data_IF_111129601529
#
_entry.id   IF_111129601529
#
_cell.length_a   1.000
_cell.length_b   1.000
_cell.length_c   1.000
_cell.angle_alpha   90.00
_cell.angle_beta   90.00
_cell.angle_gamma   90.00
#
_symmetry.space_group_name_H-M   'P 1'
#
loop_
_entity.id
_entity.type
_entity.pdbx_description
1 polymer ?
#
# COMPACT_ATOMS: atom_id res chain seq x y z
N UNK A 1 -2.92 36.76 -58.02
CA UNK A 1 -1.41 36.91 -58.20
C UNK A 1 -0.73 37.25 -56.66
N UNK A 2 -0.23 36.18 -56.03
CA UNK A 2 0.40 35.06 -55.91
C UNK A 2 2.25 35.56 -55.20
N UNK A 3 2.35 34.32 -54.79
CA UNK A 3 3.79 34.32 -54.02
C UNK A 3 3.38 34.49 -53.07
N UNK A 4 4.31 34.59 -51.70
CA UNK A 4 5.62 33.00 -51.67
C UNK A 4 6.18 32.72 -49.97
N UNK A 5 6.36 32.15 -49.57
CA UNK A 5 6.55 30.72 -49.80
C UNK A 5 7.85 30.02 -48.31
N UNK A 6 6.94 28.59 -47.56
CA UNK A 6 7.95 27.69 -47.06
C UNK A 6 8.57 28.59 -45.78
N UNK A 7 8.75 27.13 -44.81
CA UNK A 7 8.96 26.21 -44.77
C UNK A 7 7.99 25.28 -43.75
N UNK A 8 6.96 24.63 -44.01
CA UNK A 8 7.41 22.63 -44.08
C UNK A 8 8.10 22.37 -42.31
N UNK A 9 7.51 20.87 -42.78
CA UNK A 9 6.42 20.10 -43.31
C UNK A 9 7.02 18.43 -42.12
N UNK A 10 6.07 17.36 -42.44
CA UNK A 10 5.12 17.14 -42.74
C UNK A 10 4.27 15.92 -42.10
N UNK A 11 3.52 14.99 -42.99
CA UNK A 11 2.73 15.38 -44.15
C UNK A 11 1.36 14.95 -43.93
N UNK A 12 0.36 14.75 -44.88
CA UNK A 12 -1.36 14.71 -44.89
C UNK A 12 -1.34 13.21 -45.84
N UNK A 13 -1.85 12.38 -45.24
CA UNK A 13 -2.68 11.68 -46.85
C UNK A 13 -2.15 10.48 -47.13
N UNK A 14 -2.73 9.46 -46.77
CA UNK A 14 -2.99 8.32 -47.80
C UNK A 14 -4.04 7.07 -47.33
N UNK A 15 -4.84 6.57 -47.69
CA UNK A 15 -5.34 5.45 -47.74
C UNK A 15 -6.00 4.52 -46.75
N UNK A 16 -7.14 3.96 -46.30
CA UNK A 16 -7.17 3.39 -45.32
C UNK A 16 -6.66 2.24 -45.03
N UNK A 17 -5.36 2.48 -44.10
CA UNK A 17 -4.78 1.04 -43.09
C UNK A 17 -4.24 1.49 -42.02
N UNK A 18 -4.57 2.51 -41.21
CA UNK A 18 -4.27 2.72 -39.44
C UNK A 18 -5.24 2.59 -39.07
N UNK A 19 -6.32 2.65 -39.04
CA UNK A 19 -7.13 1.90 -38.19
C UNK A 19 -7.20 0.76 -37.07
N UNK A 20 -5.88 0.71 -37.60
CA UNK A 20 -5.50 -0.71 -36.88
C UNK A 20 -4.12 -0.94 -35.98
N UNK A 21 -3.50 0.45 -35.25
CA UNK A 21 -2.20 0.03 -34.33
C UNK A 21 -2.40 1.33 -33.40
N UNK A 22 -4.16 1.33 -33.04
CA UNK A 22 -4.25 2.27 -31.41
C UNK A 22 -4.57 1.57 -30.70
N UNK A 23 -4.35 0.05 -30.64
CA UNK A 23 -4.62 -1.01 -30.33
C UNK A 23 -3.76 -1.55 -29.42
N UNK A 24 -2.79 -0.81 -28.17
CA UNK A 24 -1.81 -1.46 -27.82
C UNK A 24 -1.82 -0.28 -26.36
N UNK A 25 -1.87 -0.70 -25.05
CA UNK A 25 -1.94 -0.41 -24.22
C UNK A 25 -3.05 0.68 -23.69
N UNK A 26 -3.58 0.46 -22.46
CA UNK A 26 -4.83 0.86 -22.31
C UNK A 26 -5.85 0.13 -22.45
N UNK A 27 -6.04 -0.78 -22.92
CA UNK A 27 -7.04 -1.57 -22.38
C UNK A 27 -7.77 -1.54 -20.75
N UNK A 28 -8.24 -0.32 -20.30
CA UNK A 28 -9.41 -0.43 -19.37
C UNK A 28 -9.31 -1.59 -19.10
N UNK A 29 -9.18 -2.39 -18.17
CA UNK A 29 -9.40 -3.75 -18.05
C UNK A 29 -10.72 -3.56 -16.72
N UNK A 30 -12.20 -3.94 -17.52
CA UNK A 30 -13.21 -3.76 -16.68
C UNK A 30 -12.98 -5.38 -15.68
N UNK A 31 -12.29 -5.41 -14.56
CA UNK A 31 -12.77 -6.05 -13.49
C UNK A 31 -13.66 -6.77 -14.46
N UNK A 32 -14.54 -7.86 -14.50
CA UNK A 32 -15.85 -8.26 -14.42
C UNK A 32 -16.63 -8.18 -13.35
N UNK A 33 -16.01 -8.37 -12.29
CA UNK A 33 -16.43 -8.52 -10.77
C UNK A 33 -16.17 -6.83 -10.20
N UNK A 34 -15.65 -5.78 -10.61
CA UNK A 34 -16.16 -4.68 -9.64
C UNK A 34 -17.54 -4.35 -9.64
N UNK A 35 -18.02 -4.23 -8.32
CA UNK A 35 -19.52 -3.99 -8.15
C UNK A 35 -19.26 -2.84 -8.11
N UNK A 36 -19.98 -1.88 -9.04
CA UNK A 36 -20.53 -0.79 -9.04
C UNK A 36 -21.42 -0.03 -8.38
N UNK A 37 -21.28 1.22 -7.61
CA UNK A 37 -22.32 1.92 -6.29
C UNK A 37 -22.32 2.88 -6.75
N UNK A 38 -23.99 3.43 -7.04
CA UNK A 38 -24.27 4.40 -7.62
C UNK A 38 -24.53 5.41 -6.07
N UNK A 39 -23.89 7.05 -6.44
CA UNK A 39 -24.35 7.85 -5.47
C UNK A 39 -25.73 8.32 -5.11
N UNK A 40 -26.23 9.04 -4.22
CA UNK A 40 -27.53 10.02 -4.61
C UNK A 40 -26.93 11.27 -5.24
N UNK A 41 -28.02 11.10 -6.47
CA UNK A 41 -28.06 12.89 -7.35
C UNK A 41 -28.37 13.63 -6.41
N UNK A 42 -27.29 14.94 -7.02
CA UNK A 42 -27.41 16.23 -6.23
C UNK A 42 -26.76 17.42 -7.46
N UNK A 43 -26.12 18.37 -7.09
CA UNK A 43 -26.02 19.68 -7.63
C UNK A 43 -24.48 18.43 -8.52
N UNK A 44 -24.01 17.46 -7.60
CA UNK A 44 -22.64 17.36 -8.86
C UNK A 44 -23.25 16.31 -9.64
N UNK A 45 -24.44 15.86 -10.30
CA UNK A 45 -25.21 15.07 -11.53
C UNK A 45 -25.20 13.76 -10.93
N UNK A 46 -24.78 13.29 -11.98
CA UNK A 46 -25.28 11.42 -11.30
C UNK A 46 -23.50 10.77 -11.32
N UNK A 47 -23.91 10.23 -10.41
CA UNK A 47 -22.09 9.61 -10.02
C UNK A 47 -22.38 8.44 -9.83
N UNK A 48 -21.63 7.35 -10.37
CA UNK A 48 -21.21 6.22 -10.10
C UNK A 48 -19.53 6.12 -9.37
N UNK A 49 -19.65 4.50 -8.53
CA UNK A 49 -18.34 4.54 -8.29
C UNK A 49 -17.81 3.19 -7.94
N UNK A 50 -16.05 2.46 -8.43
CA UNK A 50 -16.01 1.41 -7.56
C UNK A 50 -14.46 1.61 -7.51
N UNK A 51 -14.58 0.16 -6.37
CA UNK A 51 -13.03 0.44 -5.71
C UNK A 51 -11.84 -0.28 -6.94
N UNK A 52 -10.99 0.85 -6.61
CA UNK A 52 -9.85 0.43 -7.52
C UNK A 52 -8.66 0.33 -6.23
N UNK A 53 -7.85 -0.33 -6.52
CA UNK A 53 -6.23 -0.61 -5.85
C UNK A 53 -5.25 0.16 -6.39
N UNK A 54 -4.19 0.71 -6.14
CA UNK A 54 -3.08 1.62 -6.39
C UNK A 54 -2.04 1.37 -5.79
N UNK A 55 -0.91 1.18 -6.24
CA UNK A 55 0.64 1.52 -5.64
C UNK A 55 1.54 2.39 -5.82
N UNK A 56 2.99 2.24 -5.18
CA UNK A 56 3.92 3.32 -5.60
C UNK A 56 4.34 3.29 -7.20
N UNK A 57 4.27 3.53 -8.13
CA UNK A 57 4.93 3.95 -9.08
C UNK A 57 6.46 3.25 -8.97
N UNK A 58 6.97 2.46 -10.27
CA UNK A 58 7.99 1.76 -10.25
C UNK A 58 9.27 2.44 -9.71
N UNK A 59 9.65 3.72 -10.37
CA UNK A 59 10.32 4.45 -9.81
C UNK A 59 10.64 5.41 -8.87
N UNK A 60 9.01 4.85 -8.32
CA UNK A 60 9.37 5.18 -6.33
C UNK A 60 10.16 4.31 -5.84
N UNK A 61 9.68 2.95 -6.18
CA UNK A 61 9.79 2.13 -5.70
C UNK A 61 11.41 1.52 -5.71
N UNK A 62 11.82 1.67 -7.09
CA UNK A 62 13.43 1.99 -7.57
C UNK A 62 14.30 2.70 -6.32
N UNK A 63 14.03 3.78 -6.35
CA UNK A 63 14.68 5.04 -5.78
C UNK A 63 15.13 5.01 -3.68
N UNK A 64 13.70 4.23 -3.18
CA UNK A 64 13.90 3.89 -2.23
C UNK A 64 14.73 3.26 -1.62
N UNK A 65 14.98 2.95 -0.02
CA UNK A 65 15.49 1.90 0.65
C UNK A 65 14.74 0.96 0.90
N UNK A 66 15.16 -0.33 0.85
CA UNK A 66 14.06 -1.38 1.35
C UNK A 66 14.29 -1.76 2.88
N UNK A 67 13.16 -1.81 3.17
CA UNK A 67 13.46 -2.20 4.91
C UNK A 67 14.55 -3.18 5.13
N UNK A 68 15.46 -3.26 6.62
CA UNK A 68 16.31 -4.29 6.65
C UNK A 68 15.68 -5.58 7.23
N UNK A 69 16.24 -6.67 6.77
CA UNK A 69 15.13 -7.71 6.86
C UNK A 69 15.22 -8.55 7.73
N UNK A 70 16.15 -7.63 8.93
CA UNK A 70 16.66 -7.86 10.06
C UNK A 70 15.24 -7.44 10.93
N UNK A 71 14.16 -7.97 11.65
CA UNK A 71 13.36 -7.40 12.80
C UNK A 71 14.27 -6.49 13.84
N UNK A 72 13.36 -5.12 13.68
CA UNK A 72 14.15 -4.48 15.05
C UNK A 72 12.71 -3.84 15.89
N UNK A 73 12.46 -3.74 16.90
CA UNK A 73 11.91 -3.17 18.05
C UNK A 73 12.21 -2.74 19.50
N UNK A 74 12.31 -0.58 18.92
CA UNK A 74 12.58 -0.12 20.05
C UNK A 74 11.65 0.00 20.98
N UNK A 75 11.88 0.03 22.05
CA UNK A 75 10.97 0.64 23.66
C UNK A 75 11.77 2.00 24.53
N UNK A 76 11.09 3.16 23.84
CA UNK A 76 11.60 4.08 24.13
C UNK A 76 11.49 4.44 26.23
N UNK A 77 12.43 5.01 26.80
CA UNK A 77 12.01 5.01 28.51
C UNK A 77 11.53 3.91 29.21
N UNK A 78 11.97 2.83 28.66
CA UNK A 78 11.95 1.40 29.73
C UNK A 78 13.47 0.86 29.94
N UNK A 79 13.24 0.03 30.99
CA UNK A 79 14.47 -0.35 31.84
C UNK A 79 14.23 -1.20 31.41
N UNK A 80 15.50 -2.59 31.31
CA UNK A 80 15.60 -3.99 31.21
C UNK A 80 13.94 -4.93 31.96
N UNK A 81 14.03 -4.53 33.16
CA UNK A 81 13.20 -5.29 34.26
C UNK A 81 11.97 -5.41 33.73
N UNK A 82 11.38 -3.98 33.58
CA UNK A 82 10.31 -4.17 33.30
C UNK A 82 9.77 -4.47 32.00
N UNK A 83 11.34 -4.28 31.14
CA UNK A 83 10.54 -4.69 29.43
C UNK A 83 10.39 -5.92 29.20
N UNK A 84 11.48 -6.81 30.37
CA UNK A 84 11.09 -8.49 30.63
C UNK A 84 10.01 -8.50 30.88
N UNK A 85 9.52 -8.07 32.38
CA UNK A 85 7.95 -8.20 32.82
C UNK A 85 6.80 -8.04 31.70
N UNK A 86 6.96 -7.00 30.87
CA UNK A 86 5.90 -6.36 30.06
C UNK A 86 5.79 -7.75 29.00
N UNK A 87 7.38 -8.46 28.13
CA UNK A 87 7.04 -9.47 26.95
C UNK A 87 6.60 -11.09 27.48
N UNK A 88 6.72 -11.04 28.96
CA UNK A 88 6.20 -12.05 29.32
C UNK A 88 4.80 -12.10 29.59
N UNK A 89 4.40 -11.06 30.45
CA UNK A 89 2.72 -10.97 30.62
C UNK A 89 2.30 -10.54 28.94
N UNK A 90 2.73 -10.43 28.19
CA UNK A 90 2.70 -10.68 26.36
C UNK A 90 1.99 -11.48 26.01
N UNK A 91 2.34 -12.63 26.57
CA UNK A 91 2.98 -13.81 26.00
C UNK A 91 3.67 -14.78 25.15
N UNK A 92 4.49 -13.41 25.20
CA UNK A 92 6.05 -14.32 24.40
C UNK A 92 6.86 -15.34 25.25
N UNK A 93 7.46 -16.05 24.31
CA UNK A 93 7.83 -17.67 24.92
C UNK A 93 9.20 -17.00 25.76
N UNK A 94 9.16 -17.62 27.51
CA UNK A 94 9.92 -17.16 28.35
C UNK A 94 11.86 -17.53 27.51
N UNK A 95 12.06 -18.19 26.82
CA UNK A 95 13.32 -18.73 25.97
C UNK A 95 13.67 -17.55 25.30
N UNK A 96 12.81 -17.38 24.47
CA UNK A 96 13.03 -16.38 23.06
C UNK A 96 13.06 -14.84 23.90
N UNK A 97 12.52 -14.35 25.34
CA UNK A 97 13.14 -13.60 25.94
C UNK A 97 13.84 -13.15 26.34
N UNK A 98 14.93 -14.70 27.30
CA UNK A 98 15.90 -14.50 27.47
C UNK A 98 17.00 -14.58 26.37
N UNK A 99 16.83 -14.96 25.07
CA UNK A 99 17.48 -14.62 24.85
C UNK A 99 17.80 -12.86 24.05
N UNK A 100 16.48 -12.44 23.68
CA UNK A 100 16.72 -11.11 23.27
C UNK A 100 17.06 -10.39 24.64
N UNK A 101 17.21 -10.46 25.75
CA UNK A 101 17.62 -9.58 26.45
C UNK A 101 19.46 -9.71 27.04
N UNK A 102 19.43 -11.19 26.86
CA UNK A 102 21.19 -11.90 27.30
C UNK A 102 22.21 -11.83 26.11
N UNK A 103 21.78 -12.05 25.00
CA UNK A 103 22.61 -12.21 23.76
C UNK A 103 22.94 -10.40 23.26
N UNK A 104 23.81 -10.01 23.21
CA UNK A 104 24.58 -8.82 23.06
C UNK A 104 24.39 -8.21 21.92
N UNK A 105 24.57 -9.44 20.82
CA UNK A 105 23.98 -9.35 19.39
C UNK A 105 22.60 -9.26 19.27
N UNK A 106 21.28 -9.40 20.11
CA UNK A 106 19.97 -9.32 20.13
C UNK A 106 19.48 -8.00 20.80
N UNK A 107 20.18 -7.02 21.69
CA UNK A 107 19.88 -6.03 22.06
C UNK A 107 20.76 -4.86 21.95
N UNK A 108 20.45 -3.97 21.75
CA UNK A 108 21.11 -2.61 21.90
C UNK A 108 20.71 -1.57 23.18
N UNK A 109 21.29 -1.33 24.03
CA UNK A 109 20.89 -0.87 25.34
C UNK A 109 21.53 0.58 25.02
N UNK A 110 20.56 1.99 24.46
CA UNK A 110 20.83 3.28 24.84
C UNK A 110 20.65 3.89 26.15
N UNK A 111 20.47 5.38 25.89
CA UNK A 111 20.67 6.02 27.24
C UNK A 111 19.09 6.53 27.65
N UNK A 112 18.14 6.08 26.25
CA UNK A 112 16.86 6.56 26.18
C UNK A 112 16.04 5.45 25.72
N UNK A 113 16.49 4.60 25.60
CA UNK A 113 16.11 3.27 24.44
C UNK A 113 16.55 2.13 24.52
N UNK A 114 15.52 0.65 24.67
CA UNK A 114 16.44 -0.41 24.62
C UNK A 114 15.57 -0.83 23.30
N UNK A 115 16.51 -1.40 21.80
CA UNK A 115 15.98 -1.91 21.07
C UNK A 115 16.57 -3.57 20.74
N UNK A 116 15.52 -4.14 20.65
CA UNK A 116 15.49 -5.48 20.62
C UNK A 116 15.46 -6.37 18.67
N UNK A 117 16.25 -7.07 18.54
CA UNK A 117 16.12 -7.52 17.55
C UNK A 117 16.11 -9.08 17.44
N UNK A 118 14.53 -9.10 17.58
CA UNK A 118 14.38 -10.84 17.51
C UNK A 118 14.65 -11.36 16.06
N UNK A 119 14.41 -12.66 16.11
CA UNK A 119 14.93 -13.63 15.10
C UNK A 119 14.03 -13.55 13.81
N UNK A 120 14.23 -13.28 12.78
CA UNK A 120 12.39 -13.89 11.79
C UNK A 120 11.55 -14.90 12.63
N UNK A 121 12.11 -16.19 12.73
CA UNK A 121 11.84 -17.21 13.35
C UNK A 121 10.73 -16.56 14.62
N UNK A 122 11.34 -15.93 15.68
CA UNK A 122 10.78 -15.43 16.70
C UNK A 122 9.62 -14.73 17.06
N UNK A 123 9.74 -13.76 15.41
CA UNK A 123 8.56 -12.97 14.98
C UNK A 123 7.25 -13.84 14.49
N UNK A 124 7.93 -14.70 14.01
CA UNK A 124 7.06 -16.07 13.47
C UNK A 124 6.28 -16.57 14.24
N UNK A 125 6.33 -17.01 15.47
CA UNK A 125 6.49 -17.78 16.50
C UNK A 125 5.56 -17.22 17.86
N UNK A 126 5.60 -15.61 17.18
CA UNK A 126 4.22 -14.89 18.30
C UNK A 126 3.13 -15.31 17.76
N UNK A 127 2.37 -15.83 19.60
CA UNK A 127 0.92 -16.13 19.28
C UNK A 127 -0.04 -14.45 18.59
N UNK A 128 -0.85 -14.97 18.42
CA UNK A 128 -1.87 -14.01 17.96
C UNK A 128 -2.26 -12.93 19.20
N UNK A 129 -2.19 -13.50 20.34
CA UNK A 129 -2.35 -12.57 21.60
C UNK A 129 -0.93 -11.70 21.88
N UNK A 130 0.31 -12.17 21.69
CA UNK A 130 1.87 -11.52 21.93
C UNK A 130 1.64 -10.49 21.23
N UNK A 131 1.16 -11.06 19.53
CA UNK A 131 1.62 -10.12 18.58
C UNK A 131 1.10 -8.82 18.66
N UNK A 132 -0.47 -9.06 18.79
CA UNK A 132 -1.02 -7.71 19.20
C UNK A 132 -0.62 -6.83 20.50
N UNK A 133 -0.25 -7.39 21.89
CA UNK A 133 0.48 -6.88 22.85
C UNK A 133 1.54 -6.15 22.33
N UNK A 134 2.16 -7.04 22.25
CA UNK A 134 3.83 -6.39 21.52
C UNK A 134 3.59 -5.18 20.87
N UNK A 135 2.80 -5.46 19.27
CA UNK A 135 2.84 -3.96 18.37
C UNK A 135 1.95 -3.29 18.94
N UNK A 136 0.94 -2.80 19.53
CA UNK A 136 0.38 -1.79 20.36
C UNK A 136 1.68 -1.17 21.39
N UNK A 137 2.43 -1.66 21.79
CA UNK A 137 3.28 -0.95 22.83
C UNK A 137 4.38 -0.67 21.57
N UNK A 138 5.17 -0.91 20.93
CA UNK A 138 5.50 -0.51 19.84
C UNK A 138 5.40 0.17 18.92
N UNK A 139 3.95 0.23 18.18
CA UNK A 139 2.80 1.40 17.93
C UNK A 139 2.68 2.79 19.12
N UNK A 140 3.18 3.06 20.25
CA UNK A 140 2.96 4.54 20.55
C UNK A 140 4.43 5.10 20.30
N UNK A 141 5.47 3.98 19.45
CA UNK A 141 6.72 5.73 19.46
C UNK A 141 6.89 5.31 17.81
N UNK A 142 7.15 6.39 17.38
CA UNK A 142 7.83 6.55 15.62
C UNK A 142 9.04 5.94 15.14
N UNK A 143 9.52 5.83 16.38
CA UNK A 143 10.79 4.95 15.96
C UNK A 143 10.70 3.27 15.55
N UNK A 144 9.46 3.12 15.84
CA UNK A 144 8.99 1.71 15.40
C UNK A 144 8.03 1.98 13.95
N UNK A 145 8.22 2.43 12.65
CA UNK A 145 7.63 2.96 12.04
C UNK A 145 6.35 2.11 11.22
N UNK A 146 6.74 0.96 11.14
CA UNK A 146 5.49 -0.09 10.65
C UNK A 146 4.82 -0.67 11.53
N UNK A 147 5.45 -0.70 12.76
CA UNK A 147 4.13 -0.69 13.64
C UNK A 147 2.96 0.80 13.99
N UNK A 148 4.05 1.32 14.34
CA UNK A 148 3.22 2.85 14.41
C UNK A 148 2.23 3.08 12.94
N UNK A 149 3.00 3.01 11.87
CA UNK A 149 1.95 3.09 10.28
C UNK A 149 1.94 1.93 10.10
N UNK A 150 1.04 0.62 10.47
CA UNK A 150 0.98 -0.67 9.62
C UNK A 150 0.38 -0.58 8.29
N UNK A 151 0.69 -1.82 7.84
CA UNK A 151 -0.33 -1.64 6.32
C UNK A 151 -1.29 -2.30 6.73
N UNK A 152 -2.60 -1.31 6.36
CA UNK A 152 -4.10 -1.27 6.43
C UNK A 152 -4.69 -2.12 5.88
N UNK A 153 -4.82 -3.21 5.59
CA UNK A 153 -5.73 -4.04 5.46
C UNK A 153 -7.59 -3.77 5.06
N UNK A 154 -7.61 -2.87 4.22
CA UNK A 154 -9.53 -2.59 4.53
C UNK A 154 -10.03 -3.68 3.59
N UNK A 155 -9.55 -4.55 2.94
CA UNK A 155 -10.28 -5.43 2.13
C UNK A 155 -10.72 -6.34 3.25
N UNK A 156 -11.93 -7.31 1.96
CA UNK A 156 -12.32 -8.46 3.11
C UNK A 156 -11.90 -9.38 3.42
N UNK A 157 -10.39 -9.69 2.73
CA UNK A 157 -8.95 -10.78 2.78
C UNK A 157 -7.80 -10.35 2.66
N UNK A 158 -6.86 -11.10 3.04
CA UNK A 158 -5.44 -10.44 2.58
C UNK A 158 -5.37 -11.04 0.84
N UNK A 159 -6.55 -11.89 0.22
CA UNK A 159 -6.72 -12.72 -1.00
C UNK A 159 -6.69 -11.40 -1.81
N UNK A 160 -8.20 -10.45 -1.05
CA UNK A 160 -8.85 -9.58 -1.71
C UNK A 160 -7.80 -8.56 -2.11
N UNK A 161 -6.80 -8.39 -0.94
CA UNK A 161 -5.67 -7.10 -0.75
C UNK A 161 -4.45 -7.61 -1.93
N UNK A 162 -4.40 -8.37 -2.03
CA UNK A 162 -3.25 -9.22 -2.84
C UNK A 162 -3.69 -8.70 -4.28
N UNK A 163 -4.91 -9.34 -4.42
CA UNK A 163 -5.59 -8.82 -6.11
C UNK A 163 -4.65 -10.52 -7.00
N UNK A 164 -4.96 -9.23 -8.49
CA UNK A 164 -4.13 -10.51 -9.32
C UNK A 164 -2.52 -10.75 -9.50
N UNK A 165 -2.13 -10.22 -8.10
CA UNK A 165 -0.45 -10.47 -7.93
C UNK A 165 -0.07 -11.97 -7.73
N UNK A 166 1.21 -11.63 -8.74
CA UNK A 166 1.58 -13.07 -8.56
C UNK A 166 2.78 -13.32 -7.80
N UNK A 167 1.98 -13.07 -5.73
CA UNK A 167 2.96 -13.22 -5.09
C UNK A 167 2.91 -14.87 -4.88
N UNK A 168 3.92 -15.29 -4.31
CA UNK A 168 4.36 -16.59 -3.73
C UNK A 168 3.51 -17.06 -2.71
N UNK A 169 3.13 -18.36 -2.77
CA UNK A 169 2.21 -19.21 -2.17
C UNK A 169 2.10 -19.34 -0.45
N UNK A 170 3.88 -19.38 -0.57
CA UNK A 170 4.48 -19.49 0.94
C UNK A 170 4.87 -17.90 1.22
N UNK A 171 5.06 -16.78 0.76
CA UNK A 171 5.24 -15.45 1.16
C UNK A 171 3.54 -15.02 1.04
N UNK A 172 2.83 -15.32 0.64
CA UNK A 172 1.47 -15.59 0.71
C UNK A 172 0.44 -15.70 2.08
N UNK A 173 1.20 -17.01 2.47
CA UNK A 173 1.01 -18.23 3.76
C UNK A 173 1.11 -16.94 5.48
N UNK A 174 2.49 -16.48 4.89
CA UNK A 174 3.27 -16.05 5.79
C UNK A 174 2.68 -14.47 5.85
N UNK A 175 2.08 -13.79 5.32
CA UNK A 175 1.22 -12.26 5.17
C UNK A 175 0.02 -12.97 6.23
N UNK A 176 -0.19 -13.94 5.51
CA UNK A 176 -2.02 -14.45 6.23
C UNK A 176 -1.50 -14.66 8.22
N UNK A 177 -0.47 -15.19 8.09
CA UNK A 177 -0.44 -15.85 9.77
C UNK A 177 0.19 -14.83 10.48
N UNK A 178 0.70 -13.78 9.69
CA UNK A 178 1.38 -12.54 10.39
C UNK A 178 0.50 -11.44 10.88
N UNK A 179 -0.38 -11.05 9.91
CA UNK A 179 -1.36 -10.55 10.09
C UNK A 179 -2.46 -10.37 11.20
N UNK A 180 -2.39 -9.73 11.60
CA UNK A 180 -3.39 -9.32 13.17
C UNK A 180 -4.21 -7.71 13.16
N UNK A 181 -5.51 -8.19 13.89
CA UNK A 181 -6.40 -6.84 14.28
C UNK A 181 -6.39 -5.57 15.00
N UNK A 182 -6.00 -5.21 14.64
CA UNK A 182 -6.73 -3.32 15.15
C UNK A 182 -7.49 -2.55 15.47
N UNK A 183 -8.49 -3.26 16.45
CA UNK A 183 -10.22 -2.74 16.27
C UNK A 183 -10.32 -3.55 15.23
N UNK A 184 -11.05 -3.00 14.50
CA UNK A 184 -12.07 -3.97 13.25
C UNK A 184 -10.90 -4.16 12.07
N UNK A 185 -10.05 -3.07 11.74
CA UNK A 185 -8.98 -3.00 11.10
C UNK A 185 -8.40 -4.17 11.05
N UNK A 186 -7.62 -4.96 9.73
CA UNK A 186 -6.90 -5.67 9.55
C UNK A 186 -5.10 -4.99 8.84
N UNK A 187 -4.38 -5.60 10.01
CA UNK A 187 -2.80 -4.89 9.54
C UNK A 187 -1.68 -5.65 9.42
N UNK A 188 -0.95 -5.82 9.18
CA UNK A 188 0.53 -6.17 8.58
C UNK A 188 1.56 -5.27 8.96
N UNK A 189 2.81 -5.45 9.80
CA UNK A 189 4.13 -4.31 10.11
C UNK A 189 5.52 -5.58 10.05
N UNK A 190 4.66 -6.56 9.65
CA UNK A 190 6.39 -7.46 9.83
C UNK A 190 7.45 -7.54 8.53
N UNK A 191 7.28 -6.05 7.72
CA UNK A 191 7.91 -6.22 6.59
C UNK A 191 9.04 -6.32 6.64
N UNK A 192 10.20 -6.56 7.57
CA UNK A 192 11.57 -6.90 7.74
C UNK A 192 11.18 -8.58 7.67
N UNK A 193 10.69 -9.16 7.65
CA UNK A 193 9.94 -10.60 7.65
C UNK A 193 9.64 -10.82 6.01
N UNK A 194 8.92 -10.25 5.68
CA UNK A 194 8.27 -9.83 4.27
C UNK A 194 9.62 -9.64 3.38
N UNK A 195 10.55 -9.11 3.95
CA UNK A 195 11.87 -8.92 2.84
C UNK A 195 12.76 -9.91 3.18
N UNK A 196 12.71 -10.58 4.31
CA UNK A 196 13.16 -11.24 4.55
C UNK A 196 13.52 -13.19 3.73
N UNK A 197 11.91 -12.86 3.06
CA UNK A 197 11.52 -14.42 2.11
C UNK A 197 11.64 -13.85 0.68
N UNK A 198 12.09 -12.52 0.72
CA UNK A 198 12.84 -12.27 -1.07
C UNK A 198 13.65 -13.24 -1.24
N UNK A 199 13.67 -13.99 -2.49
CA UNK A 199 14.98 -14.67 -3.16
C UNK A 199 16.07 -13.74 -4.10
N UNK A 200 15.38 -12.70 -4.20
CA UNK A 200 16.37 -11.53 -5.28
C UNK A 200 15.79 -9.65 -4.76
N UNK A 201 16.54 -8.98 -5.49
CA UNK A 201 16.35 -8.31 -5.40
C UNK A 201 15.21 -7.47 -5.96
N UNK A 202 14.92 -7.84 -6.90
CA UNK A 202 13.39 -7.43 -7.86
C UNK A 202 12.14 -7.75 -7.43
N UNK A 203 12.33 -8.98 -6.86
CA UNK A 203 12.17 -9.99 -5.75
C UNK A 203 11.44 -8.68 -4.26
N UNK A 204 12.06 -8.89 -3.94
CA UNK A 204 12.25 -7.20 -2.43
C UNK A 204 11.26 -6.12 -3.36
N UNK A 205 12.00 -5.68 -4.08
CA UNK A 205 11.39 -4.73 -4.49
C UNK A 205 9.79 -4.78 -4.86
N UNK A 206 9.43 -5.60 -5.66
CA UNK A 206 7.83 -6.36 -5.75
C UNK A 206 6.68 -6.58 -4.62
N UNK A 207 7.23 -6.88 -3.37
CA UNK A 207 7.26 -7.54 -2.11
C UNK A 207 7.05 -5.84 -1.63
N UNK A 208 7.95 -4.77 -1.76
CA UNK A 208 8.32 -3.43 -0.69
C UNK A 208 6.91 -2.89 -1.75
N UNK A 209 6.78 -2.88 -3.02
CA UNK A 209 5.92 -2.26 -3.43
C UNK A 209 4.46 -2.35 -3.21
N UNK A 210 4.10 -4.14 -3.25
CA UNK A 210 2.72 -4.44 -2.57
C UNK A 210 2.51 -3.65 -0.84
N UNK A 211 3.38 -3.87 -0.28
CA UNK A 211 3.50 -2.62 1.08
C UNK A 211 2.99 -1.46 0.73
N UNK A 212 2.99 -0.97 -0.03
CA UNK A 212 2.22 0.69 -0.81
C UNK A 212 1.10 0.09 -1.23
N UNK A 213 -0.03 -0.88 -1.41
CA UNK A 213 -0.89 -1.20 -1.89
C UNK A 213 -1.94 -0.52 -1.22
N UNK A 214 -3.12 0.45 -1.93
CA UNK A 214 -3.66 1.54 -0.78
C UNK A 214 -5.13 1.12 -2.13
N UNK A 215 -6.11 0.74 -1.21
CA UNK A 215 -7.66 1.08 -2.14
C UNK A 215 -7.97 2.38 -2.33
N UNK A 216 -8.65 2.78 -3.22
CA UNK A 216 -8.84 4.01 -4.08
C UNK A 216 -10.07 4.04 -4.71
N UNK A 217 -10.74 4.73 -4.79
CA UNK A 217 -12.39 5.07 -5.57
C UNK A 217 -11.77 5.65 -7.11
N UNK A 218 -12.74 4.90 -8.20
CA UNK A 218 -12.53 5.03 -9.54
C UNK A 218 -14.09 5.77 -9.29
N UNK A 219 -14.09 7.17 -9.79
CA UNK A 219 -15.33 8.22 -9.81
C UNK A 219 -15.71 8.36 -11.24
N UNK A 220 -17.60 7.75 -11.95
CA UNK A 220 -17.90 8.21 -12.91
C UNK A 220 -19.17 8.92 -12.93
N UNK A 221 -18.82 10.44 -13.99
CA UNK A 221 -19.76 11.12 -13.98
C UNK A 221 -20.81 10.81 -15.09
N UNK A 222 -22.06 10.52 -14.95
CA UNK A 222 -22.61 9.86 -16.21
C UNK A 222 -23.06 11.18 -16.67
N UNK A 223 -22.88 11.69 -18.31
CA UNK A 223 -23.61 12.73 -18.53
C UNK A 223 -24.32 12.65 -19.90
N UNK A 224 -25.57 12.49 -19.88
CA UNK A 224 -26.51 12.51 -21.31
C UNK A 224 -26.54 13.79 -21.82
N UNK A 225 -27.45 13.24 -23.05
CA UNK A 225 -27.56 14.66 -23.86
C UNK A 225 -29.26 15.49 -23.52
N UNK A 226 -29.44 15.23 -22.20
CA UNK A 226 -30.69 16.15 -21.50
C UNK A 226 -29.82 16.33 -20.35
N UNK A 227 -28.92 16.42 -19.66
CA UNK A 227 -28.31 17.18 -18.77
C UNK A 227 -27.74 18.12 -18.74
N UNK A 228 -28.28 19.01 -17.45
CA UNK A 228 -27.66 20.13 -17.32
C UNK A 228 -26.51 20.64 -17.32
N UNK A 229 -25.76 20.75 -18.47
CA UNK A 229 -24.29 20.50 -19.05
C UNK A 229 -23.65 22.20 -18.11
N UNK A 230 -24.15 23.13 -18.18
CA UNK A 230 -24.06 24.37 -17.43
C UNK A 230 -23.59 24.18 -15.97
N UNK A 231 -24.81 23.87 -15.46
CA UNK A 231 -24.81 23.47 -13.70
C UNK A 231 -23.66 22.65 -13.24
N UNK A 232 -23.73 21.64 -14.26
CA UNK A 232 -22.74 20.19 -13.73
C UNK A 232 -21.40 21.12 -13.62
N UNK A 233 -20.85 21.47 -15.39
CA UNK A 233 -19.86 22.58 -15.37
C UNK A 233 -19.41 24.06 -14.38
N UNK A 234 -20.44 24.65 -13.76
CA UNK A 234 -20.49 25.45 -12.52
C UNK A 234 -20.34 24.48 -11.34
N UNK A 235 -20.71 23.66 -10.92
CA UNK A 235 -20.42 22.54 -9.78
C UNK A 235 -19.11 21.89 -9.67
N UNK A 236 -18.79 21.53 -10.90
CA UNK A 236 -17.43 20.99 -10.56
C UNK A 236 -15.90 21.53 -11.37
N UNK A 237 -16.23 22.85 -11.62
CA UNK A 237 -15.32 23.77 -12.14
C UNK A 237 -14.93 24.92 -10.57
N UNK A 238 -15.78 24.65 -10.21
CA UNK A 238 -15.28 25.31 -8.29
C UNK A 238 -14.81 26.62 -8.91
N UNK A 239 -15.64 27.82 -9.27
CA UNK A 239 -15.13 29.31 -9.73
C UNK A 239 -14.40 29.76 -9.98
N UNK A 240 -14.20 28.83 -11.43
CA UNK A 240 -13.54 29.52 -12.57
C UNK A 240 -11.96 28.87 -12.39
N UNK A 241 -11.50 27.60 -12.54
CA UNK A 241 -10.40 26.59 -13.18
C UNK A 241 -10.58 26.21 -14.58
N UNK A 242 -10.97 27.30 -15.36
CA UNK A 242 -11.42 26.74 -16.98
C UNK A 242 -9.94 26.56 -17.23
N UNK A 243 -9.20 25.24 -17.69
CA UNK A 243 -8.70 24.75 -18.34
C UNK A 243 -9.05 23.71 -19.45
N UNK A 244 -9.22 22.78 -18.50
CA UNK A 244 -9.48 21.21 -19.08
C UNK A 244 -11.09 20.22 -19.67
N UNK A 245 -12.20 21.45 -18.84
CA UNK A 245 -13.39 20.64 -18.30
C UNK A 245 -14.54 20.66 -19.56
N UNK A 246 -14.34 21.30 -20.67
CA UNK A 246 -15.27 20.65 -21.82
C UNK A 246 -14.72 20.55 -23.02
N UNK A 247 -15.15 19.61 -23.87
CA UNK A 247 -14.75 19.44 -25.43
C UNK A 247 -14.30 20.05 -26.49
#
# INVERSE_FOLDING_TARGET
MALHLVIAAGAVGAFAFYARRAAADGAAQQSPNARVYACATGEWGRVSWHYIHIEAPDWIVADTLLPHSQPSWCFPGVTLEPLRAFLLNAGADPAAVARWLQDRRAILQGPESITLFPSVADVEALGTAARVAIYRELAKSPLNEYHANPIYILDSSIDDWIGLRNVRPDVREMITRLSYRRGDVLCFSDLSVLMSYAHSDAEARDLAKLGTRRRAVMGYLQVGANDNFEALAAYWSVAYRRKDVLP
#
